data_IF_517992121283
#
_entry.id   IF_517992121283
#
_cell.length_a   1.000
_cell.length_b   1.000
_cell.length_c   1.000
_cell.angle_alpha   90.00
_cell.angle_beta   90.00
_cell.angle_gamma   90.00
#
_symmetry.space_group_name_H-M   'P 1'
#
loop_
_entity.id
_entity.type
_entity.pdbx_description
1 polymer ?
#
# COMPACT_ATOMS: atom_id res chain seq x y z
N UNK A 1 71.83 -11.62 39.47
CA UNK A 1 71.61 -12.18 37.76
C UNK A 1 70.43 -12.01 37.25
N UNK A 2 70.32 -11.15 36.21
CA UNK A 2 68.28 -10.44 35.88
C UNK A 2 68.46 -11.32 34.59
N UNK A 3 66.91 -11.76 35.21
CA UNK A 3 66.29 -12.16 33.86
C UNK A 3 65.93 -11.32 32.76
N UNK A 4 65.86 -11.35 31.66
CA UNK A 4 65.47 -10.68 30.53
C UNK A 4 64.64 -11.70 30.35
N UNK A 5 63.16 -10.75 30.14
CA UNK A 5 61.61 -11.51 29.45
C UNK A 5 61.56 -11.02 28.12
N UNK A 6 61.13 -11.80 27.22
CA UNK A 6 61.61 -11.28 26.01
C UNK A 6 59.75 -11.46 25.19
N UNK A 7 59.34 -10.24 25.27
CA UNK A 7 58.07 -9.74 24.58
C UNK A 7 58.12 -10.20 23.26
N UNK A 8 57.39 -11.29 22.21
CA UNK A 8 56.97 -11.40 21.21
C UNK A 8 55.75 -10.82 20.77
N UNK A 9 56.09 -9.69 20.10
CA UNK A 9 54.49 -9.14 19.38
C UNK A 9 54.23 -9.67 18.04
N UNK A 10 52.83 -10.43 18.11
CA UNK A 10 52.31 -11.53 16.91
C UNK A 10 51.93 -9.63 15.84
N UNK A 11 52.46 -9.79 14.92
CA UNK A 11 51.60 -8.59 13.92
C UNK A 11 50.32 -9.63 13.18
N UNK A 12 48.79 -9.25 13.25
CA UNK A 12 48.58 -9.55 12.60
C UNK A 12 48.07 -8.82 11.31
N UNK A 13 48.51 -9.34 10.07
CA UNK A 13 48.01 -8.58 8.70
C UNK A 13 46.45 -8.74 8.17
N UNK A 14 45.79 -7.70 8.35
CA UNK A 14 44.48 -7.92 8.18
C UNK A 14 44.81 -7.93 6.37
N UNK A 15 44.22 -9.05 5.65
CA UNK A 15 44.09 -9.33 4.17
C UNK A 15 42.51 -8.16 3.98
N UNK A 16 42.82 -6.96 2.97
CA UNK A 16 41.22 -6.60 2.60
C UNK A 16 40.11 -7.62 2.00
N UNK A 17 39.08 -7.77 2.09
CA UNK A 17 37.93 -8.74 1.58
C UNK A 17 37.72 -7.70 0.32
N UNK A 18 38.42 -8.61 -1.01
CA UNK A 18 38.22 -8.29 -1.81
C UNK A 18 36.79 -8.31 -2.03
N UNK A 19 35.54 -7.22 -2.35
CA UNK A 19 34.19 -6.90 -2.26
C UNK A 19 34.07 -7.75 -3.51
N UNK A 20 33.15 -9.09 -3.80
CA UNK A 20 32.83 -9.61 -4.95
C UNK A 20 31.97 -9.10 -5.70
N UNK A 21 32.25 -8.67 -7.37
CA UNK A 21 31.44 -7.33 -7.78
C UNK A 21 30.33 -8.58 -8.31
N UNK A 22 29.15 -8.03 -7.85
CA UNK A 22 27.47 -8.87 -8.49
C UNK A 22 27.93 -9.58 -9.80
N UNK A 23 27.59 -10.71 -9.69
CA UNK A 23 27.92 -11.07 -11.33
C UNK A 23 26.28 -11.08 -11.63
N UNK A 24 25.94 -10.71 -12.91
CA UNK A 24 24.72 -10.19 -13.50
C UNK A 24 24.47 -10.99 -14.58
N UNK A 25 23.43 -12.02 -14.84
CA UNK A 25 23.22 -12.92 -15.32
C UNK A 25 21.91 -12.69 -16.00
N UNK A 26 21.45 -12.86 -17.50
CA UNK A 26 20.62 -12.97 -18.48
C UNK A 26 19.94 -14.48 -18.50
N UNK A 27 19.03 -15.06 -18.33
CA UNK A 27 18.62 -16.15 -18.56
C UNK A 27 18.26 -16.28 -20.18
N UNK A 28 18.56 -17.39 -20.93
CA UNK A 28 18.05 -17.29 -22.58
C UNK A 28 16.48 -17.84 -22.45
N UNK A 29 16.08 -17.49 -23.57
CA UNK A 29 14.87 -18.13 -23.98
C UNK A 29 14.76 -19.44 -23.72
N UNK A 30 13.88 -20.66 -23.46
CA UNK A 30 13.39 -21.94 -23.82
C UNK A 30 14.61 -22.57 -24.67
N UNK A 31 15.29 -23.62 -23.97
CA UNK A 31 16.57 -24.78 -24.83
C UNK A 31 17.71 -23.35 -25.00
N UNK A 32 17.92 -22.10 -24.68
CA UNK A 32 19.08 -21.05 -25.11
C UNK A 32 20.00 -21.11 -23.59
N UNK A 33 21.27 -21.06 -23.94
CA UNK A 33 22.24 -20.49 -22.72
C UNK A 33 21.96 -19.44 -21.76
N UNK A 34 22.30 -19.11 -20.73
CA UNK A 34 22.63 -17.76 -19.69
C UNK A 34 23.41 -17.48 -20.67
N UNK A 35 23.43 -16.01 -20.49
CA UNK A 35 24.79 -14.81 -20.63
C UNK A 35 25.06 -14.30 -19.54
N UNK A 36 26.05 -14.07 -18.79
CA UNK A 36 26.53 -12.96 -18.22
C UNK A 36 26.88 -11.32 -18.74
N UNK A 37 26.31 -11.09 -18.07
CA UNK A 37 26.01 -9.29 -18.12
C UNK A 37 27.58 -8.59 -17.81
N UNK A 38 27.85 -7.70 -18.44
CA UNK A 38 28.83 -6.78 -17.81
C UNK A 38 28.23 -6.42 -16.24
N UNK A 39 28.93 -5.82 -15.52
CA UNK A 39 28.69 -5.55 -13.90
C UNK A 39 28.61 -3.75 -13.97
N UNK A 40 28.65 -3.13 -15.26
CA UNK A 40 27.60 -1.82 -15.56
C UNK A 40 25.93 -1.80 -15.62
N UNK A 41 25.61 -3.35 -16.27
CA UNK A 41 24.00 -3.60 -16.83
C UNK A 41 23.68 -2.81 -15.85
N UNK A 42 23.13 -1.87 -15.55
CA UNK A 42 21.24 -1.58 -14.98
C UNK A 42 20.25 -1.79 -15.65
N UNK A 43 19.26 -2.44 -14.72
CA UNK A 43 17.92 -2.85 -14.74
C UNK A 43 17.31 -1.27 -15.44
N UNK A 44 16.60 -2.23 -16.32
CA UNK A 44 15.53 -1.00 -17.43
C UNK A 44 14.55 -1.09 -16.93
N UNK A 45 14.60 0.10 -15.93
CA UNK A 45 12.91 0.07 -15.69
C UNK A 45 11.79 -0.19 -16.39
N UNK A 46 10.40 -0.22 -16.35
CA UNK A 46 9.59 -0.29 -17.35
C UNK A 46 9.56 1.35 -17.44
N UNK A 47 9.14 2.10 -18.32
CA UNK A 47 8.52 3.23 -18.33
C UNK A 47 7.50 4.07 -17.18
N UNK A 48 7.58 4.79 -16.49
CA UNK A 48 6.67 5.03 -15.32
C UNK A 48 5.29 5.69 -16.51
N UNK A 49 4.14 4.87 -15.49
CA UNK A 49 2.83 4.77 -16.21
C UNK A 49 2.19 5.69 -15.30
N UNK A 50 1.77 6.96 -16.32
CA UNK A 50 0.80 8.02 -15.54
C UNK A 50 -0.37 7.13 -14.78
N UNK A 51 -0.86 6.43 -15.06
CA UNK A 51 -1.65 5.50 -14.38
C UNK A 51 -1.55 5.08 -13.13
N UNK A 52 -0.05 4.60 -13.13
CA UNK A 52 0.15 3.60 -12.24
C UNK A 52 0.58 5.05 -10.95
N UNK A 53 1.06 6.34 -11.25
CA UNK A 53 0.78 7.41 -10.28
C UNK A 53 -0.35 7.91 -9.96
N UNK A 54 -1.40 8.27 -11.08
CA UNK A 54 -2.89 8.00 -10.46
C UNK A 54 -3.39 7.23 -9.32
N UNK A 55 -2.78 6.36 -9.47
CA UNK A 55 -3.52 5.01 -8.55
C UNK A 55 -3.02 4.81 -6.96
N UNK A 56 -1.28 5.41 -6.93
CA UNK A 56 -0.73 5.58 -5.87
C UNK A 56 -1.46 6.70 -5.27
N UNK A 57 -1.63 7.53 -5.94
CA UNK A 57 -1.58 9.13 -5.39
C UNK A 57 -3.64 8.87 -4.76
N UNK A 58 -4.17 7.96 -5.49
CA UNK A 58 -5.93 7.75 -5.54
C UNK A 58 -5.56 7.14 -3.98
N UNK A 59 -5.30 5.75 -4.49
CA UNK A 59 -4.76 5.42 -3.09
C UNK A 59 -4.58 6.26 -1.80
N UNK A 60 -3.77 6.68 -1.54
CA UNK A 60 -3.59 7.36 -0.47
C UNK A 60 -4.72 7.89 0.07
N UNK A 61 -5.42 8.76 -1.45
CA UNK A 61 -6.71 9.40 -0.48
C UNK A 61 -7.65 8.98 0.49
N UNK A 62 -7.83 7.57 -0.66
CA UNK A 62 -8.84 6.08 -0.53
C UNK A 62 -8.45 6.00 1.41
N UNK A 63 -7.38 5.26 1.65
CA UNK A 63 -6.74 4.53 2.85
C UNK A 63 -6.88 6.11 4.24
N UNK A 64 -6.73 7.11 3.68
CA UNK A 64 -6.33 8.27 4.71
C UNK A 64 -8.09 8.10 4.99
N UNK A 65 -8.95 7.79 4.51
CA UNK A 65 -10.71 7.69 5.11
C UNK A 65 -11.18 6.38 5.84
N UNK A 66 -10.13 5.35 5.54
CA UNK A 66 -10.21 4.22 6.07
C UNK A 66 -9.87 4.55 7.52
N UNK A 67 -8.75 4.81 7.74
CA UNK A 67 -7.55 5.33 8.62
C UNK A 67 -8.41 6.62 9.68
N UNK A 68 -9.14 7.37 8.76
CA UNK A 68 -10.16 8.35 9.96
C UNK A 68 -11.76 7.34 10.10
N UNK A 69 -11.93 6.96 9.97
CA UNK A 69 -13.10 5.64 9.89
C UNK A 69 -12.82 4.79 11.25
N UNK A 70 -11.69 4.23 11.31
CA UNK A 70 -10.83 3.16 12.30
C UNK A 70 -10.56 4.22 13.41
N UNK A 71 -10.30 5.66 13.65
CA UNK A 71 -10.38 6.07 14.69
C UNK A 71 -11.48 6.41 15.41
N UNK A 72 -12.37 6.21 15.05
CA UNK A 72 -14.08 6.82 15.40
C UNK A 72 -14.28 5.30 16.85
N UNK A 73 -13.26 4.25 16.34
CA UNK A 73 -13.96 2.94 17.24
C UNK A 73 -13.88 3.12 18.47
N UNK A 74 -12.43 3.37 18.78
CA UNK A 74 -12.61 3.48 20.46
C UNK A 74 -13.73 4.18 21.09
N UNK A 75 -13.97 5.18 20.51
CA UNK A 75 -14.72 6.18 21.45
C UNK A 75 -16.40 5.96 21.16
N UNK A 76 -16.61 4.91 20.16
CA UNK A 76 -18.19 4.33 19.42
C UNK A 76 -18.65 3.15 19.78
N UNK A 77 -17.47 2.12 20.38
CA UNK A 77 -17.87 1.00 20.75
C UNK A 77 -17.46 -0.13 21.73
N UNK A 78 -17.84 -0.56 22.30
CA UNK A 78 -17.22 -1.76 23.30
C UNK A 78 -17.08 -3.06 22.41
N UNK A 79 -17.67 -2.99 21.28
CA UNK A 79 -17.17 -4.44 20.56
C UNK A 79 -15.71 -4.68 20.36
N UNK A 80 -15.43 -5.85 21.04
CA UNK A 80 -14.10 -6.31 20.77
C UNK A 80 -13.48 -6.64 19.97
N UNK A 81 -14.46 -7.66 19.02
CA UNK A 81 -13.66 -8.07 17.37
C UNK A 81 -14.03 -7.24 16.73
N UNK A 82 -14.64 -5.70 17.04
CA UNK A 82 -14.71 -4.81 15.92
C UNK A 82 -13.31 -4.10 16.39
N UNK A 83 -13.18 -3.51 17.53
CA UNK A 83 -12.14 -3.13 17.63
C UNK A 83 -10.60 -3.33 17.74
N UNK A 84 -10.30 -4.65 17.18
CA UNK A 84 -9.17 -5.85 16.59
C UNK A 84 -9.47 -5.68 15.46
N UNK A 85 -10.54 -5.86 14.77
CA UNK A 85 -10.13 -5.26 13.38
C UNK A 85 -10.51 -4.10 13.05
N UNK A 86 -10.95 -3.35 13.69
CA UNK A 86 -10.40 -2.04 13.07
C UNK A 86 -8.69 -1.61 13.50
N UNK A 87 -8.45 -1.70 14.28
CA UNK A 87 -6.56 -1.35 14.47
C UNK A 87 -6.05 -2.31 13.55
N UNK A 88 -6.34 -3.47 13.38
CA UNK A 88 -5.58 -4.05 12.14
C UNK A 88 -6.01 -2.84 11.27
N UNK A 89 -6.76 -2.69 10.62
CA UNK A 89 -7.14 -1.89 9.52
C UNK A 89 -6.71 -0.83 8.97
N UNK A 90 -6.57 -0.14 10.34
CA UNK A 90 -5.57 1.13 10.66
C UNK A 90 -4.15 0.64 10.56
N UNK A 91 -3.62 -0.32 11.15
CA UNK A 91 -2.04 -0.51 11.30
C UNK A 91 -1.76 -0.20 9.82
N UNK A 92 -2.36 -1.42 8.93
CA UNK A 92 -2.06 -1.80 7.70
C UNK A 92 -2.11 -0.46 7.06
N UNK A 93 -3.58 -0.16 6.34
CA UNK A 93 -3.25 0.49 5.66
C UNK A 93 -2.32 2.56 6.14
N UNK A 94 -2.12 2.77 7.08
CA UNK A 94 -1.19 3.37 7.53
C UNK A 94 0.13 3.06 6.86
N UNK A 95 0.66 1.82 7.31
CA UNK A 95 1.84 1.07 6.75
C UNK A 95 1.50 0.99 4.74
N UNK A 96 0.69 0.77 4.55
CA UNK A 96 0.57 0.84 3.23
C UNK A 96 0.66 2.11 2.40
N UNK A 97 -0.09 3.41 2.98
CA UNK A 97 0.11 4.86 2.59
C UNK A 97 1.53 5.15 2.72
N UNK A 98 2.57 4.62 3.51
CA UNK A 98 3.35 4.90 3.79
C UNK A 98 4.54 4.21 2.54
N UNK A 99 3.74 3.30 2.38
CA UNK A 99 4.29 2.13 0.83
C UNK A 99 4.17 3.54 -0.40
N UNK A 100 2.66 3.65 -0.72
CA UNK A 100 2.80 4.32 -1.72
C UNK A 100 3.43 6.12 -1.92
N UNK A 101 3.63 6.29 -0.76
CA UNK A 101 4.32 7.92 -0.40
C UNK A 101 5.80 7.68 -1.09
N UNK A 102 6.09 6.90 -0.34
CA UNK A 102 7.81 6.37 -0.74
C UNK A 102 8.04 6.32 -2.14
N UNK A 103 6.99 5.36 -2.62
CA UNK A 103 6.86 5.01 -4.07
C UNK A 103 7.12 6.13 -5.02
N UNK A 104 6.17 7.05 -4.67
CA UNK A 104 5.98 8.48 -5.16
C UNK A 104 7.26 9.36 -5.12
N UNK A 105 7.32 9.46 -3.98
CA UNK A 105 8.86 10.33 -3.95
C UNK A 105 10.37 9.74 -4.39
N UNK A 106 10.44 8.31 -4.54
CA UNK A 106 11.65 7.86 -5.26
C UNK A 106 11.63 8.29 -6.59
N UNK A 107 10.56 8.62 -7.04
CA UNK A 107 10.20 8.97 -8.57
C UNK A 107 10.05 10.09 -8.78
N UNK A 108 10.02 11.04 -7.96
CA UNK A 108 9.88 12.77 -8.05
C UNK A 108 8.71 12.95 -8.32
N UNK A 109 7.54 12.22 -8.12
CA UNK A 109 5.99 12.33 -8.08
C UNK A 109 5.58 12.75 -6.96
N UNK A 110 4.52 13.67 -7.14
CA UNK A 110 3.58 14.25 -5.74
C UNK A 110 2.75 12.92 -5.20
N UNK A 111 2.89 12.78 -4.02
CA UNK A 111 2.46 12.05 -2.90
C UNK A 111 0.87 12.65 -2.67
N UNK A 112 0.51 13.82 -3.58
CA UNK A 112 -0.67 14.36 -3.13
C UNK A 112 -1.78 14.10 -4.61
N UNK A 113 -3.22 13.79 -5.00
CA UNK A 113 -3.51 13.93 -6.20
C UNK A 113 -3.88 15.27 -6.28
N UNK A 114 -3.52 15.57 -7.42
CA UNK A 114 -3.75 17.23 -7.76
C UNK A 114 -5.38 17.07 -8.34
N UNK A 115 -6.35 17.74 -7.18
CA UNK A 115 -7.89 17.55 -7.52
C UNK A 115 -7.88 19.22 -8.21
N UNK A 116 -8.01 18.99 -9.58
CA UNK A 116 -8.72 19.86 -10.03
C UNK A 116 -10.09 20.34 -9.13
N UNK A 117 -10.32 21.91 -8.91
CA UNK A 117 -11.23 21.93 -8.10
C UNK A 117 -11.92 22.68 -9.58
N UNK A 118 -12.64 22.52 -10.11
CA UNK A 118 -13.78 22.47 -11.37
C UNK A 118 -14.84 23.62 -9.74
N UNK A 119 -14.64 24.58 -10.37
CA UNK A 119 -15.82 26.00 -9.71
C UNK A 119 -16.64 25.75 -9.73
N UNK A 120 -17.64 25.02 -9.29
CA UNK A 120 -19.20 25.57 -9.31
C UNK A 120 -19.86 25.19 -7.80
N UNK A 121 -20.24 26.11 -7.51
CA UNK A 121 -21.10 26.52 -6.38
C UNK A 121 -22.62 25.83 -7.40
N UNK A 122 -22.50 24.71 -6.29
CA UNK A 122 -24.54 24.05 -6.47
C UNK A 122 -24.73 22.63 -7.94
N UNK A 123 -23.65 22.39 -8.66
CA UNK A 123 -23.78 21.00 -9.21
C UNK A 123 -23.76 20.01 -8.43
N UNK A 124 -24.20 18.99 -8.62
CA UNK A 124 -24.57 17.70 -7.90
C UNK A 124 -23.32 16.86 -8.03
N UNK A 125 -22.35 16.25 -7.16
CA UNK A 125 -21.21 16.01 -6.71
C UNK A 125 -21.31 14.60 -7.17
N UNK A 126 -21.05 14.52 -9.00
CA UNK A 126 -21.62 13.25 -9.72
C UNK A 126 -19.94 12.90 -10.33
N UNK A 127 -19.01 13.74 -10.41
CA UNK A 127 -17.55 13.49 -11.48
C UNK A 127 -16.88 13.45 -10.79
N UNK A 128 -16.84 13.62 -9.44
CA UNK A 128 -15.67 13.14 -8.77
C UNK A 128 -15.58 11.52 -8.27
N UNK A 129 -16.65 11.05 -8.26
CA UNK A 129 -17.82 9.89 -7.89
C UNK A 129 -16.65 8.38 -9.01
N UNK A 130 -16.72 8.90 -10.09
CA UNK A 130 -15.62 8.34 -10.46
C UNK A 130 -13.85 7.57 -10.62
N UNK A 131 -13.30 8.88 -9.56
CA UNK A 131 -12.08 8.69 -9.14
C UNK A 131 -12.16 7.77 -7.65
N UNK A 132 -12.52 8.01 -7.00
CA UNK A 132 -12.83 7.25 -6.14
C UNK A 132 -13.71 6.68 -5.54
N UNK A 133 -13.87 5.21 -6.29
CA UNK A 133 -15.15 4.18 -5.91
C UNK A 133 -15.08 3.89 -4.27
N UNK A 134 -16.24 3.47 -3.93
CA UNK A 134 -16.74 3.19 -2.76
C UNK A 134 -16.05 4.01 -1.06
N UNK A 135 -15.62 4.95 -1.61
CA UNK A 135 -15.63 5.97 -0.44
C UNK A 135 -17.04 6.48 0.14
N UNK A 136 -16.65 6.71 1.13
CA UNK A 136 -18.38 7.18 2.24
C UNK A 136 -18.24 8.29 1.67
N UNK A 137 -19.36 9.07 1.70
CA UNK A 137 -19.87 10.42 1.62
C UNK A 137 -19.88 11.22 2.41
N UNK A 138 -20.32 12.64 2.46
CA UNK A 138 -20.18 13.40 3.59
C UNK A 138 -21.06 12.73 4.86
N UNK A 139 -22.48 13.13 3.73
CA UNK A 139 -23.53 12.27 4.65
C UNK A 139 -23.40 10.74 5.30
N UNK A 140 -22.32 9.67 5.03
CA UNK A 140 -22.49 8.75 5.26
C UNK A 140 -20.92 8.69 6.86
N UNK A 141 -20.36 9.51 6.61
CA UNK A 141 -19.01 9.51 7.28
C UNK A 141 -20.34 10.67 9.00
N UNK A 142 -21.13 11.31 8.41
CA UNK A 142 -21.67 12.19 9.82
C UNK A 142 -22.00 11.42 10.16
N UNK A 143 -23.43 10.48 9.80
CA UNK A 143 -23.86 9.29 10.50
C UNK A 143 -23.17 8.64 11.30
N UNK A 144 -21.67 8.14 10.81
CA UNK A 144 -20.79 6.76 11.37
C UNK A 144 -20.61 8.02 12.25
N UNK A 145 -20.02 8.69 12.44
CA UNK A 145 -19.40 10.31 13.59
C UNK A 145 -20.61 10.31 15.11
N UNK A 146 -21.52 10.48 14.45
CA UNK A 146 -23.17 10.39 15.35
C UNK A 146 -23.25 8.88 16.19
N UNK A 147 -23.29 8.10 15.36
CA UNK A 147 -23.42 6.56 16.04
C UNK A 147 -23.25 5.92 17.09
N UNK A 148 -23.53 5.51 17.88
CA UNK A 148 -23.03 4.86 18.63
C UNK A 148 -23.25 3.21 19.46
N UNK A 149 -22.66 2.17 19.82
CA UNK A 149 -22.84 1.00 20.02
C UNK A 149 -22.90 0.30 18.95
N UNK A 150 -24.19 -0.47 18.91
CA UNK A 150 -24.59 -1.66 17.71
C UNK A 150 -25.00 -0.74 16.60
N UNK A 151 -25.58 0.52 16.84
CA UNK A 151 -25.64 1.18 15.21
C UNK A 151 -24.32 1.99 14.88
N UNK A 152 -23.52 2.35 15.59
CA UNK A 152 -22.01 2.37 14.77
C UNK A 152 -21.93 1.34 14.28
N UNK A 153 -21.49 -0.09 14.89
CA UNK A 153 -21.15 -1.31 14.73
C UNK A 153 -21.43 -1.90 13.09
N UNK A 154 -22.98 -1.80 13.25
CA UNK A 154 -23.30 -2.18 11.71
C UNK A 154 -22.66 -0.83 10.50
N UNK A 155 -22.92 0.17 10.93
CA UNK A 155 -22.07 1.78 10.29
C UNK A 155 -20.74 1.30 9.51
N UNK A 156 -20.46 1.23 10.40
CA UNK A 156 -18.89 0.84 10.11
C UNK A 156 -18.76 -0.37 9.40
N UNK A 157 -19.11 -1.39 9.55
CA UNK A 157 -18.77 -2.41 9.02
C UNK A 157 -19.57 -2.60 7.45
N UNK A 158 -21.09 -1.84 7.54
CA UNK A 158 -21.47 -1.28 6.16
C UNK A 158 -20.76 -0.34 5.09
N UNK A 159 -20.18 0.64 5.51
CA UNK A 159 -19.13 1.32 5.39
C UNK A 159 -17.83 1.07 4.65
N UNK A 160 -16.82 -0.01 5.64
CA UNK A 160 -15.84 -0.05 5.77
C UNK A 160 -16.04 -1.58 4.18
N UNK A 161 -17.28 -2.32 4.11
CA UNK A 161 -17.07 -3.14 3.11
C UNK A 161 -17.52 -2.36 1.67
N UNK A 162 -18.34 -1.19 1.60
CA UNK A 162 -18.34 -0.32 0.57
C UNK A 162 -16.70 0.21 -0.06
N UNK A 163 -15.97 0.36 1.33
CA UNK A 163 -14.91 1.65 0.92
C UNK A 163 -13.68 -0.11 0.29
N UNK A 164 -13.93 -0.86 0.54
CA UNK A 164 -12.79 -2.05 0.09
C UNK A 164 -13.28 -2.64 -1.00
N UNK A 165 -14.29 -2.58 -0.98
CA UNK A 165 -14.96 -2.62 -2.70
C UNK A 165 -14.57 -1.64 -3.76
N UNK A 166 -14.60 -0.63 -3.25
CA UNK A 166 -13.49 0.61 -4.16
C UNK A 166 -12.38 0.48 -4.45
N UNK A 167 -11.61 0.11 -3.27
CA UNK A 167 -10.34 -0.27 -3.51
C UNK A 167 -9.87 -1.50 -4.63
N UNK A 168 -11.14 -2.32 -4.45
CA UNK A 168 -10.55 -3.30 -5.46
C UNK A 168 -10.60 -2.96 -6.83
N UNK A 169 -11.41 -2.04 -7.27
CA UNK A 169 -12.28 -1.60 -8.54
C UNK A 169 -11.27 -0.93 -9.22
N UNK A 170 -10.13 0.30 -7.80
CA UNK A 170 -8.78 0.99 -8.76
C UNK A 170 -8.06 -0.04 -8.86
N UNK A 171 -7.76 -1.24 -7.94
CA UNK A 171 -7.18 -1.95 -8.17
C UNK A 171 -7.16 -2.84 -9.73
N UNK A 172 -8.31 -3.01 -10.22
CA UNK A 172 -8.95 -4.07 -11.53
C UNK A 172 -8.72 -2.88 -12.54
N UNK A 173 -8.83 -1.60 -12.52
CA UNK A 173 -9.01 -0.54 -13.74
C UNK A 173 -7.05 0.21 -13.59
N UNK A 174 -6.30 0.26 -12.60
CA UNK A 174 -5.05 0.02 -13.08
C UNK A 174 -4.56 -1.11 -13.72
N UNK A 175 -4.68 -2.12 -13.54
CA UNK A 175 -4.28 -3.30 -14.49
C UNK A 175 -4.87 -3.90 -15.40
N UNK A 176 -6.60 -2.96 -15.64
CA UNK A 176 -7.02 -3.18 -17.15
C UNK A 176 -6.41 -2.09 -17.74
N UNK A 177 -5.48 -0.90 -17.27
CA UNK A 177 -4.64 0.15 -18.19
C UNK A 177 -3.76 -0.73 -18.84
N UNK A 178 -3.39 -0.18 -20.50
CA UNK A 178 -1.98 -0.54 -20.75
C UNK A 178 -1.07 0.23 -20.46
N UNK A 179 0.12 -0.76 -19.90
CA UNK A 179 1.30 -0.07 -19.76
C UNK A 179 1.68 -0.15 -18.17
N UNK A 180 0.31 -0.06 -17.57
CA UNK A 180 0.17 0.12 -16.06
C UNK A 180 0.39 -1.17 -15.41
N UNK A 181 1.03 -1.01 -14.26
CA UNK A 181 1.35 -2.66 -13.56
C UNK A 181 2.92 -3.37 -13.73
N UNK A 182 3.55 -3.20 -14.45
CA UNK A 182 4.21 -3.43 -14.93
C UNK A 182 5.69 -3.15 -13.92
N UNK A 183 5.66 -2.10 -12.99
CA UNK A 183 7.08 -2.11 -12.07
C UNK A 183 6.29 -3.09 -10.59
N UNK A 184 7.47 -4.15 -10.57
CA UNK A 184 7.81 -5.14 -9.61
C UNK A 184 6.92 -4.77 -7.93
N UNK A 185 7.46 -3.56 -7.60
CA UNK A 185 7.00 -3.55 -6.61
C UNK A 185 5.68 -2.64 -6.20
N UNK A 186 4.85 -2.13 -7.56
CA UNK A 186 3.50 -1.68 -7.40
C UNK A 186 2.62 -3.03 -7.66
N UNK A 187 3.51 -3.69 -8.55
CA UNK A 187 2.63 -5.36 -8.87
C UNK A 187 1.95 -6.13 -7.32
N UNK A 188 3.00 -6.06 -6.97
CA UNK A 188 3.29 -6.94 -5.84
C UNK A 188 2.11 -6.43 -4.47
N UNK A 189 2.62 -4.67 -4.41
CA UNK A 189 1.70 -3.92 -3.52
C UNK A 189 0.06 -4.46 -4.02
N UNK A 190 -0.36 -3.88 -4.96
CA UNK A 190 -1.67 -4.11 -5.69
C UNK A 190 -2.52 -5.06 -5.44
N UNK A 191 -1.33 -6.03 -5.65
CA UNK A 191 -2.08 -7.58 -5.10
C UNK A 191 -1.79 -7.74 -3.77
N UNK A 192 -1.29 -7.71 -2.76
CA UNK A 192 -1.43 -7.55 -1.65
C UNK A 192 -2.43 -6.64 -1.11
N UNK A 193 -2.97 -5.62 -1.66
CA UNK A 193 -4.35 -4.99 -1.16
C UNK A 193 -5.48 -5.32 -1.83
N UNK A 194 -5.66 -6.25 -3.06
CA UNK A 194 -6.50 -6.87 -3.49
C UNK A 194 -7.00 -8.20 -2.35
N UNK A 195 -5.67 -8.77 -2.23
CA UNK A 195 -6.33 -10.08 -0.82
C UNK A 195 -6.47 -9.67 -0.13
N UNK A 196 -5.87 -8.53 0.25
CA UNK A 196 -6.27 -8.45 2.07
C UNK A 196 -7.38 -7.35 2.45
N UNK A 197 -8.06 -6.75 1.18
CA UNK A 197 -9.36 -5.87 1.10
C UNK A 197 -10.43 -6.89 0.63
N UNK A 198 -9.95 -8.62 0.18
CA UNK A 198 -10.84 -9.22 0.47
C UNK A 198 -10.98 -10.19 1.46
N UNK A 199 -10.24 -10.46 2.22
CA UNK A 199 -9.66 -11.32 3.09
C UNK A 199 -11.02 -10.28 4.29
N UNK A 200 -10.42 -8.98 4.54
CA UNK A 200 -11.04 -8.28 5.48
C UNK A 200 -13.31 -8.23 5.13
N UNK A 201 -13.47 -8.03 3.62
CA UNK A 201 -14.63 -8.03 3.48
C UNK A 201 -15.44 -9.31 4.39
N UNK A 202 -14.68 -10.32 3.36
CA UNK A 202 -15.35 -11.62 4.34
C UNK A 202 -15.23 -11.26 5.63
N UNK A 203 -14.69 -11.01 6.40
CA UNK A 203 -14.76 -11.02 7.83
C UNK A 203 -15.60 -10.23 8.61
N UNK A 204 -15.84 -8.84 7.63
CA UNK A 204 -17.14 -7.82 7.85
C UNK A 204 -18.54 -8.56 7.30
N UNK A 205 -18.55 -9.01 6.54
CA UNK A 205 -19.46 -9.99 5.97
C UNK A 205 -19.95 -11.02 6.87
N UNK A 206 -19.47 -11.56 7.65
CA UNK A 206 -19.37 -12.59 8.15
C UNK A 206 -19.51 -11.98 10.06
N UNK A 207 -19.23 -10.88 10.68
CA UNK A 207 -19.56 -9.87 11.67
C UNK A 207 -20.95 -9.27 11.68
N UNK A 208 -21.31 -9.01 10.44
CA UNK A 208 -22.80 -8.74 9.90
C UNK A 208 -23.60 -9.96 9.88
N UNK A 209 -23.76 -10.91 9.67
CA UNK A 209 -24.56 -12.31 9.55
C UNK A 209 -24.78 -12.20 8.15
N UNK A 210 -24.02 -11.90 7.52
CA UNK A 210 -24.38 -12.01 5.76
C UNK A 210 -22.99 -13.26 5.40
N UNK A 211 -23.68 -14.52 5.51
CA UNK A 211 -22.94 -15.25 5.39
C UNK A 211 -23.62 -16.13 3.57
N UNK A 212 -23.28 -15.45 2.92
CA UNK A 212 -23.62 -16.03 1.27
C UNK A 212 -22.02 -16.95 0.98
#
# INVERSE_FOLDING_TARGET
>A
MRLLAVLAFSFFISLPALAQQPIIVQPGAPGQATKVLPSTTRAVLPPLSTKDVEFMQGMIMHHAQAVEMTALIEARTENKELRLLGSRISQSQSDEMNFMKRWLENRSESTEMEMEMDDMEGMDHGSHSHLMPGMLSGKQMAALRRARGAEFDKLFLEGMIQHHKGALVMVKEMFDTAGSGQDAELFNFATDVDSGQRAEIKIMQTMLGKNN
#
